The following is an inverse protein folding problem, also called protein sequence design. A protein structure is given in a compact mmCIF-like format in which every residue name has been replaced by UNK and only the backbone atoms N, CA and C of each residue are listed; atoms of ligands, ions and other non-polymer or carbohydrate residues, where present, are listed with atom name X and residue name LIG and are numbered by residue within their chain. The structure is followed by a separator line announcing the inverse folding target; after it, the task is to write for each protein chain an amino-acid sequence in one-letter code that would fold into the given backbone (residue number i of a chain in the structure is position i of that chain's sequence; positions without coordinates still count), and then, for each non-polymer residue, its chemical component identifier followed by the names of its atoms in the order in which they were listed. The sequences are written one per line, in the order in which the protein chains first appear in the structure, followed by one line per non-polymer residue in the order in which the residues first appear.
data_IF_888529158116
#
_entry.id   IF_888529158116
#
_cell.length_a   1.000
_cell.length_b   1.000
_cell.length_c   1.000
_cell.angle_alpha   90.00
_cell.angle_beta   90.00
_cell.angle_gamma   90.00
#
_symmetry.space_group_name_H-M   'P 1'
#
loop_
_entity.id
_entity.type
_entity.pdbx_description
1 polymer ?
#
# COMPACT_ATOMS: atom_id res chain seq x y z
N UNK A 1 -33.68 -4.05 -65.55
CA UNK A 1 -32.43 -3.64 -64.75
C UNK A 1 -33.22 -3.00 -63.66
N UNK A 2 -32.97 -3.53 -62.44
CA UNK A 2 -34.02 -2.77 -61.27
C UNK A 2 -32.77 -2.85 -60.50
N UNK A 3 -32.58 -1.53 -60.07
CA UNK A 3 -31.21 -0.98 -59.13
C UNK A 3 -32.12 -0.79 -57.41
N UNK A 4 -31.54 -1.88 -56.54
CA UNK A 4 -32.01 -1.68 -55.72
C UNK A 4 -31.19 -1.04 -54.75
N UNK A 5 -31.23 -0.24 -54.49
CA UNK A 5 -30.96 1.31 -53.40
C UNK A 5 -31.09 0.48 -51.67
N UNK A 6 -29.88 0.39 -51.22
CA UNK A 6 -30.26 -0.42 -49.88
C UNK A 6 -29.44 0.84 -48.72
N UNK A 7 -30.99 1.77 -48.10
CA UNK A 7 -30.95 2.54 -46.75
C UNK A 7 -29.52 1.95 -45.98
N UNK A 8 -28.44 2.00 -45.74
CA UNK A 8 -28.07 1.69 -43.92
C UNK A 8 -28.18 2.64 -42.98
N UNK A 9 -28.98 2.72 -42.57
CA UNK A 9 -29.26 3.55 -40.83
C UNK A 9 -28.26 3.23 -39.95
N UNK A 10 -27.57 4.62 -40.13
CA UNK A 10 -26.90 4.51 -38.88
C UNK A 10 -27.32 4.92 -37.54
N UNK A 11 -27.32 3.67 -36.58
CA UNK A 11 -28.04 3.82 -35.15
C UNK A 11 -26.81 4.45 -34.21
N UNK A 12 -26.92 6.25 -34.03
CA UNK A 12 -25.72 7.10 -33.60
C UNK A 12 -26.28 6.21 -31.38
N UNK A 13 -25.64 5.45 -31.57
CA UNK A 13 -25.42 5.41 -29.84
C UNK A 13 -25.33 6.42 -29.03
N UNK A 14 -26.41 7.23 -28.28
CA UNK A 14 -25.81 8.25 -27.63
C UNK A 14 -25.44 7.08 -25.83
N UNK A 15 -24.14 7.76 -25.80
CA UNK A 15 -23.35 6.98 -24.15
C UNK A 15 -24.40 8.45 -23.20
N UNK A 16 -25.01 7.47 -22.17
CA UNK A 16 -25.86 8.32 -21.12
C UNK A 16 -24.80 8.32 -20.00
N UNK A 17 -23.83 9.22 -20.52
CA UNK A 17 -23.26 9.34 -18.45
C UNK A 17 -24.19 9.34 -17.51
N UNK A 18 -24.44 8.22 -16.60
CA UNK A 18 -25.13 8.20 -15.61
C UNK A 18 -24.57 9.53 -14.94
N UNK A 19 -25.48 10.12 -13.76
CA UNK A 19 -24.62 11.28 -13.04
C UNK A 19 -24.38 10.51 -11.95
N UNK A 20 -22.87 10.59 -10.97
CA UNK A 20 -22.61 9.98 -10.07
C UNK A 20 -24.14 10.48 -8.87
N UNK A 21 -24.50 9.78 -8.67
CA UNK A 21 -25.56 10.25 -7.33
C UNK A 21 -24.79 10.65 -6.26
N UNK A 22 -24.80 12.08 -5.94
CA UNK A 22 -24.37 12.52 -5.24
C UNK A 22 -24.79 12.11 -3.72
N UNK A 23 -24.25 11.36 -2.64
CA UNK A 23 -24.37 11.11 -1.94
C UNK A 23 -25.70 11.60 -0.65
N UNK A 24 -27.13 11.69 -0.42
CA UNK A 24 -27.99 12.59 -0.33
C UNK A 24 -27.61 12.69 1.62
N UNK A 25 -26.84 11.71 2.04
CA UNK A 25 -26.33 11.48 3.52
C UNK A 25 -25.57 13.17 4.18
N UNK A 26 -25.32 13.11 3.24
CA UNK A 26 -24.47 14.86 4.26
C UNK A 26 -25.00 16.43 3.47
N UNK A 27 -24.70 17.17 4.15
CA UNK A 27 -25.50 18.77 3.97
C UNK A 27 -24.50 19.20 2.47
N UNK A 28 -25.70 20.35 2.07
CA UNK A 28 -25.51 20.47 0.71
C UNK A 28 -23.65 21.02 0.32
N UNK A 29 -22.81 21.95 1.30
CA UNK A 29 -21.77 21.87 1.12
C UNK A 29 -20.64 20.71 1.21
N UNK A 30 -20.93 19.78 1.85
CA UNK A 30 -20.11 18.84 1.73
C UNK A 30 -20.37 17.71 0.31
N UNK A 31 -21.80 17.54 0.52
CA UNK A 31 -21.68 17.20 -1.17
C UNK A 31 -21.10 18.03 -2.36
N UNK A 32 -21.18 18.92 -2.48
CA UNK A 32 -20.75 19.63 -3.29
C UNK A 32 -18.88 19.50 -3.37
N UNK A 33 -18.11 19.02 -2.33
CA UNK A 33 -17.40 18.38 -1.97
C UNK A 33 -16.77 17.36 -2.49
N UNK A 34 -17.87 16.34 -2.25
CA UNK A 34 -18.21 14.78 -2.61
C UNK A 34 -18.11 15.25 -4.01
N UNK A 35 -18.70 15.78 -4.68
CA UNK A 35 -19.08 16.11 -6.58
C UNK A 35 -17.22 16.48 -6.88
N UNK A 36 -16.68 17.09 -5.97
CA UNK A 36 -15.64 17.31 -7.01
C UNK A 36 -14.22 15.83 -6.27
N UNK A 37 -14.49 15.24 -5.69
CA UNK A 37 -13.93 13.50 -5.96
C UNK A 37 -13.44 13.72 -4.21
N UNK A 38 -13.60 14.68 -3.59
CA UNK A 38 -13.37 13.90 -1.80
C UNK A 38 -14.40 12.57 -1.69
N UNK A 39 -14.03 11.91 -1.19
CA UNK A 39 -14.72 10.33 -0.47
C UNK A 39 -15.24 10.88 0.97
N UNK A 40 -16.22 11.11 1.41
CA UNK A 40 -16.57 11.29 2.64
C UNK A 40 -16.85 10.05 3.59
N UNK A 41 -16.11 9.83 4.51
CA UNK A 41 -15.98 8.66 5.18
C UNK A 41 -16.98 8.78 6.57
N UNK A 42 -16.61 9.87 7.61
CA UNK A 42 -17.30 9.91 8.99
C UNK A 42 -17.74 11.45 9.24
N UNK A 43 -18.42 11.30 10.35
CA UNK A 43 -18.97 12.96 10.50
C UNK A 43 -18.35 12.81 11.70
N UNK A 44 -17.60 14.06 12.82
CA UNK A 44 -16.86 13.93 14.26
C UNK A 44 -17.28 15.09 14.60
N UNK A 45 -17.09 14.92 15.94
CA UNK A 45 -17.40 16.50 16.74
C UNK A 45 -16.23 17.22 16.27
N UNK A 46 -16.52 18.96 15.82
CA UNK A 46 -15.65 19.88 16.47
C UNK A 46 -16.00 21.20 16.97
N UNK A 47 -15.18 21.75 18.07
CA UNK A 47 -15.55 22.98 18.72
C UNK A 47 -15.97 23.64 17.67
N UNK A 48 -16.42 25.04 18.49
CA UNK A 48 -16.86 26.28 17.97
C UNK A 48 -18.49 26.17 17.36
N UNK A 49 -19.03 24.92 17.55
CA UNK A 49 -20.27 24.62 16.97
C UNK A 49 -20.38 24.31 15.41
N UNK A 50 -18.51 23.80 15.50
CA UNK A 50 -18.41 23.19 13.78
C UNK A 50 -18.92 21.75 13.79
N UNK A 51 -19.10 21.28 12.43
CA UNK A 51 -19.49 19.92 11.99
C UNK A 51 -18.33 19.83 11.50
N UNK A 52 -17.52 18.25 12.30
CA UNK A 52 -16.41 18.15 11.27
C UNK A 52 -16.55 16.71 10.36
N UNK A 53 -16.23 16.66 9.32
CA UNK A 53 -16.20 15.04 8.32
C UNK A 53 -14.99 15.05 7.92
N UNK A 54 -14.68 13.49 8.21
CA UNK A 54 -13.64 12.92 7.76
C UNK A 54 -13.56 12.30 6.44
N UNK A 55 -12.43 12.76 5.67
CA UNK A 55 -12.46 12.84 4.59
C UNK A 55 -11.41 12.39 3.49
N UNK A 56 -11.08 11.49 2.37
CA UNK A 56 -9.76 11.84 1.55
C UNK A 56 -10.26 12.35 0.15
N UNK A 57 -8.96 12.76 -0.13
CA UNK A 57 -8.97 12.75 -1.60
C UNK A 57 -7.76 12.12 -2.16
N UNK A 58 -7.75 11.12 -3.20
CA UNK A 58 -6.61 10.43 -3.45
C UNK A 58 -6.25 9.52 -2.68
N UNK A 59 -5.17 9.74 -2.09
CA UNK A 59 -4.54 8.84 -1.15
C UNK A 59 -3.89 9.87 0.13
N UNK A 60 -4.70 11.16 -0.23
CA UNK A 60 -4.45 11.84 0.85
C UNK A 60 -5.67 12.25 2.52
N UNK A 61 -5.43 12.31 2.83
CA UNK A 61 -6.78 12.23 4.02
C UNK A 61 -6.80 13.82 4.97
N UNK A 62 -7.65 14.32 4.28
CA UNK A 62 -8.74 15.67 4.54
C UNK A 62 -10.03 15.79 5.70
N UNK A 63 -9.80 16.57 6.46
CA UNK A 63 -10.67 17.02 7.43
C UNK A 63 -11.52 18.35 6.79
N UNK A 64 -12.93 18.40 6.29
CA UNK A 64 -14.01 19.20 6.17
C UNK A 64 -14.52 19.38 7.30
N UNK A 65 -14.90 20.85 7.76
CA UNK A 65 -15.69 21.61 8.88
C UNK A 65 -16.91 22.57 8.18
N UNK A 66 -18.04 21.86 8.55
CA UNK A 66 -19.06 22.78 8.20
C UNK A 66 -19.60 23.62 9.53
N UNK A 67 -19.46 24.70 9.09
CA UNK A 67 -20.38 25.73 9.74
C UNK A 67 -21.51 25.64 10.40
N UNK A 68 -22.02 26.45 11.22
CA UNK A 68 -22.85 25.85 12.13
C UNK A 68 -23.58 26.69 11.80
N UNK A 69 -24.49 27.83 10.65
CA UNK A 69 -25.46 27.54 9.53
C UNK A 69 -25.59 26.41 8.40
N UNK A 70 -24.68 25.97 8.70
CA UNK A 70 -24.59 24.76 7.81
C UNK A 70 -24.53 24.95 6.18
N UNK A 71 -24.30 26.31 5.66
CA UNK A 71 -24.15 27.16 4.34
C UNK A 71 -23.01 26.74 3.78
N UNK A 72 -22.08 26.57 4.61
CA UNK A 72 -20.70 26.78 4.45
C UNK A 72 -19.84 25.49 5.03
N UNK A 73 -18.57 25.53 4.12
CA UNK A 73 -17.85 24.41 4.57
C UNK A 73 -16.13 25.12 4.39
N UNK A 74 -15.36 24.58 5.18
CA UNK A 74 -13.90 24.67 5.06
C UNK A 74 -13.43 23.54 5.10
N UNK A 75 -12.27 23.31 4.40
CA UNK A 75 -11.48 21.81 4.34
C UNK A 75 -9.99 22.40 4.67
N UNK A 76 -9.41 22.35 5.85
CA UNK A 76 -8.28 22.26 6.33
C UNK A 76 -8.13 21.54 7.46
N UNK A 77 -6.82 21.42 8.25
CA UNK A 77 -6.47 21.30 9.57
C UNK A 77 -7.08 22.55 10.74
N UNK A 78 -8.12 22.06 11.72
CA UNK A 78 -8.38 22.60 12.56
C UNK A 78 -7.33 22.39 14.05
N UNK A 79 -6.66 23.64 14.41
CA UNK A 79 -5.98 23.69 15.53
C UNK A 79 -6.44 24.03 17.08
N UNK A 80 -6.31 23.83 17.85
CA UNK A 80 -5.91 24.33 19.10
C UNK A 80 -5.26 25.55 19.36
N UNK A 81 -5.40 26.06 20.73
CA UNK A 81 -4.15 27.24 21.35
C UNK A 81 -2.83 26.79 21.53
N UNK A 82 -2.73 25.34 21.58
CA UNK A 82 -1.69 24.66 21.54
C UNK A 82 -0.90 23.97 20.19
N UNK A 83 -1.65 24.05 19.46
CA UNK A 83 -1.30 23.94 17.87
C UNK A 83 -1.39 22.41 17.75
N UNK A 84 -2.48 21.94 18.44
CA UNK A 84 -2.81 20.08 18.26
C UNK A 84 -3.71 20.60 16.80
N UNK A 85 -3.98 19.42 16.37
CA UNK A 85 -4.56 19.09 15.34
C UNK A 85 -5.58 18.17 15.94
N UNK A 86 -7.12 19.14 16.14
CA UNK A 86 -8.15 18.50 16.83
C UNK A 86 -9.06 17.55 15.62
N UNK A 87 -8.36 16.84 14.26
CA UNK A 87 -9.48 16.26 13.50
C UNK A 87 -8.35 14.60 13.57
N UNK A 88 -7.38 14.58 14.11
CA UNK A 88 -6.31 13.85 14.53
C UNK A 88 -7.07 12.43 14.14
N UNK A 89 -7.56 12.71 15.72
CA UNK A 89 -8.09 11.21 15.93
C UNK A 89 -9.36 10.74 14.86
N UNK A 90 -10.61 11.88 14.39
CA UNK A 90 -11.20 11.21 13.75
C UNK A 90 -10.44 10.98 12.04
N UNK A 91 -9.66 11.06 11.87
CA UNK A 91 -8.93 10.76 10.71
C UNK A 91 -8.40 9.74 10.76
N UNK A 92 -7.61 9.51 12.47
CA UNK A 92 -6.70 7.79 12.54
C UNK A 92 -7.71 6.35 12.21
N UNK A 93 -9.08 6.87 13.32
CA UNK A 93 -10.09 5.99 12.92
C UNK A 93 -10.76 5.93 11.78
N UNK A 94 -11.41 6.86 11.28
CA UNK A 94 -12.18 6.53 9.66
C UNK A 94 -11.45 6.83 8.37
N UNK A 95 -10.08 7.12 8.35
CA UNK A 95 -9.79 7.34 7.09
C UNK A 95 -8.59 6.57 7.07
N UNK A 96 -7.61 6.59 8.16
CA UNK A 96 -5.95 5.84 8.22
C UNK A 96 -6.24 4.59 8.38
N UNK A 97 -7.14 4.01 9.50
CA UNK A 97 -7.54 2.21 9.98
C UNK A 97 -7.98 2.33 8.42
N UNK A 98 -8.93 2.58 7.38
CA UNK A 98 -9.11 1.53 6.57
C UNK A 98 -8.08 1.57 5.48
N UNK A 99 -7.21 2.55 5.89
CA UNK A 99 -6.25 2.51 4.28
C UNK A 99 -5.39 1.69 4.75
N UNK A 100 -4.92 1.58 6.37
CA UNK A 100 -4.03 0.70 6.94
C UNK A 100 -4.51 -0.64 6.69
N UNK A 101 -5.45 -1.09 6.70
CA UNK A 101 -6.12 -2.30 6.51
C UNK A 101 -6.34 -2.81 4.98
N UNK A 102 -6.65 -1.84 4.03
CA UNK A 102 -6.20 -2.07 2.81
C UNK A 102 -4.83 -2.70 2.63
N UNK A 103 -3.75 -1.38 2.80
CA UNK A 103 -2.56 -1.64 2.44
C UNK A 103 -1.77 -3.11 2.85
N UNK A 104 -2.53 -3.98 3.94
CA UNK A 104 -2.25 -4.83 5.27
C UNK A 104 -3.01 -6.23 4.00
N UNK A 105 -3.90 -5.86 3.18
CA UNK A 105 -4.72 -6.76 2.78
C UNK A 105 -4.01 -7.12 1.73
N UNK A 106 -3.45 -5.84 0.89
CA UNK A 106 -2.40 -6.02 -0.42
C UNK A 106 -1.30 -6.57 -0.37
N UNK A 107 -0.65 -6.16 0.73
CA UNK A 107 0.34 -7.27 1.06
C UNK A 107 0.17 -8.60 1.24
N UNK A 108 -0.72 -8.82 2.11
CA UNK A 108 -0.85 -10.93 2.03
C UNK A 108 -1.09 -11.25 0.45
N UNK A 109 -1.91 -10.12 -0.27
CA UNK A 109 -2.36 -10.83 -1.76
C UNK A 109 -1.17 -10.97 -2.48
N UNK A 110 -0.05 -10.40 -2.09
CA UNK A 110 1.19 -10.28 -3.25
C UNK A 110 1.55 -11.59 -3.23
N UNK A 111 2.65 -11.34 -4.40
CA UNK A 111 3.65 -12.74 -4.55
C UNK A 111 4.96 -12.49 -3.65
N UNK A 112 4.90 -13.52 -2.66
CA UNK A 112 6.12 -13.33 -1.69
C UNK A 112 6.66 -14.50 -1.05
N UNK A 113 8.38 -14.71 -1.12
CA UNK A 113 8.65 -16.01 -0.28
C UNK A 113 8.43 -15.29 1.32
N UNK A 114 8.11 -16.70 1.90
CA UNK A 114 8.49 -16.48 2.99
C UNK A 114 10.16 -17.08 3.49
N UNK A 115 10.17 -16.30 5.17
CA UNK A 115 11.51 -16.60 5.50
C UNK A 115 11.26 -16.59 6.99
N UNK A 116 11.39 -17.55 7.70
CA UNK A 116 11.19 -18.23 9.00
C UNK A 116 10.12 -19.13 9.40
N UNK A 117 9.65 -19.00 10.31
CA UNK A 117 8.51 -20.18 10.72
C UNK A 117 7.24 -19.25 10.27
N UNK A 118 6.83 -19.94 9.79
CA UNK A 118 4.85 -19.30 9.28
C UNK A 118 3.51 -19.04 10.48
N UNK A 119 4.41 -19.83 11.93
CA UNK A 119 3.61 -19.66 13.09
C UNK A 119 4.14 -18.29 13.77
N UNK A 120 4.82 -17.77 13.34
CA UNK A 120 6.18 -16.54 14.45
C UNK A 120 4.66 -15.37 14.03
N UNK A 121 4.48 -14.95 15.87
CA UNK A 121 3.59 -13.80 15.72
C UNK A 121 3.81 -12.92 14.88
N UNK A 122 4.89 -12.31 14.68
CA UNK A 122 4.87 -10.93 14.09
C UNK A 122 5.29 -11.41 12.60
N UNK A 123 4.77 -10.48 11.89
CA UNK A 123 4.40 -10.39 9.75
C UNK A 123 5.24 -8.81 9.79
N UNK A 124 6.22 -9.40 8.54
CA UNK A 124 6.70 -8.30 8.32
C UNK A 124 6.99 -8.53 6.74
N UNK A 125 6.62 -7.91 6.13
CA UNK A 125 6.64 -7.54 4.64
C UNK A 125 7.92 -6.78 4.04
N UNK A 126 8.42 -6.94 2.93
CA UNK A 126 9.59 -6.29 2.74
C UNK A 126 9.73 -6.36 0.87
N UNK A 127 9.76 -6.06 0.13
CA UNK A 127 10.16 -5.37 -1.03
C UNK A 127 11.71 -5.62 -1.36
N UNK A 128 11.86 -6.85 -1.98
CA UNK A 128 13.20 -7.15 -1.84
C UNK A 128 13.59 -7.47 -3.64
N UNK A 129 14.96 -6.72 -4.13
CA UNK A 129 15.04 -6.50 -5.47
C UNK A 129 16.29 -7.59 -5.10
N UNK A 130 16.56 -8.52 -5.44
CA UNK A 130 17.62 -9.59 -6.36
C UNK A 130 19.12 -9.33 -6.50
N UNK A 131 19.42 -7.92 -6.83
CA UNK A 131 20.52 -6.73 -6.98
C UNK A 131 20.60 -5.88 -5.93
N UNK A 132 20.01 -5.91 -4.90
CA UNK A 132 19.95 -5.07 -3.79
C UNK A 132 21.29 -5.23 -2.33
N UNK A 133 22.20 -5.14 -2.50
CA UNK A 133 23.48 -5.15 -1.09
C UNK A 133 22.40 -4.96 -0.13
N UNK A 134 21.52 -3.95 0.18
CA UNK A 134 20.93 -3.26 1.12
C UNK A 134 20.02 -4.14 1.54
N UNK A 135 19.32 -4.80 0.79
CA UNK A 135 18.49 -6.05 0.95
C UNK A 135 18.95 -7.35 1.72
N UNK A 136 20.23 -7.78 1.38
CA UNK A 136 21.10 -8.69 1.67
C UNK A 136 21.41 -8.50 3.47
N UNK A 137 22.17 -6.86 3.55
CA UNK A 137 22.21 -6.34 4.56
C UNK A 137 21.16 -6.75 5.57
N UNK A 138 19.68 -6.24 5.16
CA UNK A 138 18.53 -6.37 6.22
C UNK A 138 18.44 -7.62 6.73
N UNK A 139 18.45 -8.97 5.68
CA UNK A 139 18.12 -9.88 5.67
C UNK A 139 18.93 -10.56 6.36
N UNK A 140 20.21 -10.06 6.54
CA UNK A 140 21.24 -10.33 7.56
C UNK A 140 20.97 -10.04 8.73
N UNK A 141 20.92 -9.13 9.15
CA UNK A 141 20.20 -8.18 10.30
C UNK A 141 19.74 -8.67 11.38
N UNK A 142 18.38 -9.35 10.26
CA UNK A 142 16.67 -9.64 10.83
C UNK A 142 16.84 -11.12 11.24
N UNK A 143 18.23 -11.91 10.96
CA UNK A 143 18.43 -13.41 11.53
C UNK A 143 17.82 -13.47 13.01
N UNK A 144 18.55 -12.87 14.19
CA UNK A 144 18.23 -13.12 15.38
C UNK A 144 16.84 -13.44 15.63
N UNK A 145 16.19 -12.32 15.32
CA UNK A 145 14.67 -12.29 15.68
C UNK A 145 14.06 -13.71 14.81
N UNK A 146 14.22 -14.11 13.36
CA UNK A 146 13.71 -15.16 12.35
C UNK A 146 14.25 -16.22 13.18
N UNK A 147 15.38 -16.69 13.22
CA UNK A 147 15.64 -17.62 13.52
C UNK A 147 15.46 -18.34 15.43
N UNK A 148 15.16 -17.28 15.74
CA UNK A 148 14.44 -17.35 17.24
C UNK A 148 12.59 -17.64 17.07
N UNK A 149 12.05 -17.26 15.54
CA UNK A 149 10.54 -17.94 15.23
C UNK A 149 10.09 -16.67 15.95
N UNK A 150 10.47 -16.01 16.13
CA UNK A 150 9.59 -14.47 16.50
C UNK A 150 8.94 -13.61 15.30
N UNK A 151 9.85 -13.58 14.19
CA UNK A 151 9.65 -13.01 13.20
C UNK A 151 9.17 -14.00 12.38
N UNK A 152 8.29 -13.61 11.25
CA UNK A 152 8.69 -14.30 9.93
C UNK A 152 8.49 -12.76 9.11
N UNK A 153 9.69 -12.77 7.80
CA UNK A 153 9.37 -11.65 6.83
C UNK A 153 9.01 -12.51 5.60
N UNK A 154 8.71 -11.64 5.19
CA UNK A 154 7.68 -11.91 3.63
C UNK A 154 7.71 -11.34 2.63
N UNK A 155 9.47 -11.59 2.10
CA UNK A 155 10.01 -11.37 0.44
C UNK A 155 8.97 -10.71 -0.82
N UNK A 156 8.79 -10.03 -1.26
CA UNK A 156 7.99 -9.86 -2.23
C UNK A 156 9.06 -9.24 -3.11
N UNK A 157 9.24 -10.00 -3.71
CA UNK A 157 10.21 -9.85 -4.99
C UNK A 157 9.97 -8.96 -6.16
N UNK A 158 10.88 -8.00 -6.27
CA UNK A 158 10.78 -7.59 -7.18
C UNK A 158 11.81 -6.98 -8.11
N UNK A 159 11.40 -6.57 -9.37
CA UNK A 159 12.67 -5.95 -10.43
C UNK A 159 12.76 -4.86 -11.17
N UNK A 160 13.45 -3.91 -9.84
CA UNK A 160 13.64 -2.42 -9.98
C UNK A 160 14.57 -2.01 -10.29
N UNK A 161 15.84 -2.16 -9.99
CA UNK A 161 17.63 -1.84 -9.88
C UNK A 161 18.16 -2.36 -11.00
N UNK A 162 17.66 -3.26 -12.12
CA UNK A 162 18.81 -3.31 -12.90
C UNK A 162 18.32 -4.09 -14.08
N UNK A 163 18.22 -4.22 -15.47
CA UNK A 163 17.81 -4.89 -16.52
C UNK A 163 17.24 -6.32 -16.44
N UNK A 164 18.21 -7.08 -15.36
CA UNK A 164 18.31 -8.23 -15.16
C UNK A 164 17.56 -8.82 -13.83
N UNK A 165 16.84 -7.75 -12.90
CA UNK A 165 16.30 -7.64 -12.07
C UNK A 165 14.80 -8.70 -11.65
N UNK A 166 14.11 -8.48 -13.25
CA UNK A 166 12.98 -9.14 -13.29
C UNK A 166 13.08 -10.43 -13.20
N UNK A 167 14.41 -10.83 -14.06
CA UNK A 167 14.49 -12.50 -14.42
C UNK A 167 15.04 -12.78 -13.17
N UNK A 168 15.84 -12.25 -11.93
CA UNK A 168 16.29 -12.85 -10.77
C UNK A 168 15.21 -12.92 -10.01
N UNK A 169 14.51 -12.12 -9.77
CA UNK A 169 13.10 -12.34 -8.96
C UNK A 169 12.68 -13.27 -9.45
N UNK A 170 11.96 -13.37 -10.43
CA UNK A 170 11.10 -14.65 -11.28
C UNK A 170 12.39 -15.84 -10.83
N UNK A 171 13.61 -16.10 -10.94
CA UNK A 171 14.05 -17.48 -10.54
C UNK A 171 13.78 -17.30 -9.01
N UNK A 172 14.02 -16.36 -7.85
CA UNK A 172 13.91 -16.95 -6.78
C UNK A 172 12.45 -17.27 -6.43
N UNK A 173 11.49 -16.45 -7.03
CA UNK A 173 9.87 -17.17 -6.49
C UNK A 173 9.60 -18.28 -7.13
N UNK A 174 10.00 -18.53 -8.38
CA UNK A 174 9.53 -19.93 -9.55
C UNK A 174 10.68 -20.89 -8.69
N UNK A 175 11.32 -20.81 -7.77
CA UNK A 175 12.58 -21.67 -7.58
C UNK A 175 11.35 -23.04 -6.74
N UNK A 176 11.91 -24.34 -6.67
CA UNK A 176 11.46 -25.71 -6.36
C UNK A 176 11.27 -25.17 -4.78
N UNK A 177 12.03 -24.91 -4.17
CA UNK A 177 12.14 -24.09 -2.72
C UNK A 177 12.04 -22.78 -2.86
N UNK A 178 11.56 -21.69 -3.08
CA UNK A 178 11.97 -20.37 -3.25
C UNK A 178 12.50 -19.85 -1.82
N UNK A 179 12.75 -20.48 -0.10
CA UNK A 179 12.78 -19.94 0.68
C UNK A 179 13.95 -20.44 0.66
N UNK A 180 14.59 -21.55 0.60
CA UNK A 180 15.85 -21.98 0.44
C UNK A 180 16.85 -21.29 -1.07
N UNK A 181 16.18 -20.76 -1.77
CA UNK A 181 17.24 -20.33 -2.79
C UNK A 181 17.00 -18.61 -2.56
N UNK A 182 16.12 -18.53 -1.55
CA UNK A 182 16.35 -17.11 -0.90
C UNK A 182 17.74 -16.54 -0.01
N UNK A 183 17.96 -17.69 0.79
CA UNK A 183 18.72 -18.00 1.55
C UNK A 183 20.05 -18.29 1.04
N UNK A 184 20.19 -19.33 0.19
CA UNK A 184 21.45 -19.72 -0.48
C UNK A 184 22.30 -17.71 -1.43
N UNK A 185 21.10 -16.75 -1.80
CA UNK A 185 21.44 -15.69 -2.66
C UNK A 185 21.62 -15.12 -1.63
N UNK A 186 21.50 -14.59 -0.26
CA UNK A 186 20.80 -13.74 0.68
C UNK A 186 22.61 -14.15 1.47
N UNK A 187 22.99 -14.88 1.94
CA UNK A 187 23.99 -15.98 2.32
C UNK A 187 24.90 -15.74 1.53
N UNK A 188 25.31 -16.37 0.69
CA UNK A 188 25.97 -16.87 -0.14
C UNK A 188 26.86 -15.12 -0.56
N UNK A 189 26.17 -14.26 -0.61
CA UNK A 189 26.45 -13.21 -1.44
C UNK A 189 27.21 -13.09 -2.75
N UNK A 190 26.33 -14.49 -3.71
CA UNK A 190 26.93 -14.37 -4.99
C UNK A 190 25.50 -14.15 -5.72
N UNK A 191 25.62 -14.43 -7.10
CA UNK A 191 24.41 -13.24 -7.73
C UNK A 191 23.69 -14.57 -8.17
N UNK A 192 22.50 -14.54 -7.85
CA UNK A 192 21.63 -15.46 -8.38
C UNK A 192 21.50 -15.50 -9.79
N UNK A 193 21.40 -16.40 -10.82
CA UNK A 193 21.88 -16.35 -12.04
C UNK A 193 20.43 -16.49 -12.79
N UNK A 194 20.09 -15.40 -13.75
CA UNK A 194 18.47 -15.90 -14.14
C UNK A 194 18.38 -16.85 -14.96
N UNK A 195 17.37 -17.48 -14.53
CA UNK A 195 16.76 -18.17 -15.68
C UNK A 195 15.47 -18.60 -16.01
N UNK A 196 14.94 -19.04 -17.12
CA UNK A 196 13.81 -19.30 -17.77
C UNK A 196 12.69 -19.98 -16.80
N UNK A 197 12.00 -18.75 -16.46
CA UNK A 197 10.52 -19.10 -15.63
C UNK A 197 8.99 -19.13 -16.41
N UNK A 198 8.06 -19.80 -15.70
CA UNK A 198 6.82 -19.88 -16.55
C UNK A 198 6.20 -18.42 -16.32
N UNK A 199 5.85 -18.03 -17.50
CA UNK A 199 5.17 -16.61 -17.64
C UNK A 199 4.68 -15.96 -16.69
N UNK A 200 3.96 -17.02 -15.89
CA UNK A 200 2.57 -16.46 -14.56
C UNK A 200 3.65 -16.14 -12.96
N UNK A 201 4.82 -17.12 -13.38
CA UNK A 201 5.82 -16.56 -12.45
C UNK A 201 6.13 -14.89 -12.41
N UNK A 202 6.62 -14.32 -14.38
CA UNK A 202 6.80 -13.68 -14.45
C UNK A 202 5.71 -12.35 -14.09
N UNK A 203 4.79 -12.61 -14.23
CA UNK A 203 3.21 -11.95 -13.86
C UNK A 203 3.31 -11.65 -12.49
N UNK A 204 3.94 -12.27 -11.58
CA UNK A 204 3.47 -12.18 -10.17
C UNK A 204 4.89 -11.38 -10.01
N UNK A 205 5.99 -11.73 -10.63
CA UNK A 205 6.68 -10.27 -10.17
C UNK A 205 6.56 -8.38 -11.04
N UNK A 206 6.12 -8.63 -12.09
CA UNK A 206 5.33 -7.43 -12.49
C UNK A 206 4.12 -7.20 -11.86
N UNK A 207 3.38 -7.76 -10.88
CA UNK A 207 2.20 -7.33 -9.96
C UNK A 207 3.08 -6.81 -8.58
N UNK A 208 3.97 -7.34 -8.38
CA UNK A 208 5.19 -7.58 -7.31
C UNK A 208 5.14 -5.43 -7.64
N UNK A 209 5.81 -5.07 -8.54
CA UNK A 209 6.56 -4.05 -9.02
C UNK A 209 5.36 -3.24 -9.10
N UNK A 210 4.02 -2.77 -9.71
CA UNK A 210 2.70 -2.62 -9.47
C UNK A 210 2.63 -1.95 -8.24
N UNK A 211 2.74 -3.31 -7.41
CA UNK A 211 2.19 -3.14 -5.81
C UNK A 211 3.67 -1.99 -5.29
N UNK A 212 4.32 -2.47 -5.43
CA UNK A 212 5.54 -1.19 -5.11
C UNK A 212 5.83 -0.06 -5.18
N UNK A 213 4.86 0.64 -6.54
CA UNK A 213 4.74 1.77 -7.01
C UNK A 213 3.37 2.56 -6.48
N UNK A 214 2.56 1.64 -6.67
CA UNK A 214 1.28 1.52 -6.02
C UNK A 214 1.04 2.46 -4.36
N UNK A 215 1.79 1.68 -3.78
CA UNK A 215 2.88 2.06 -2.43
C UNK A 215 3.37 3.02 -2.51
N UNK A 216 3.85 3.43 -3.50
CA UNK A 216 4.77 4.86 -2.86
C UNK A 216 6.02 4.74 -2.69
N UNK A 217 6.68 3.43 -3.00
CA UNK A 217 7.65 2.94 -2.67
C UNK A 217 8.42 3.29 -3.35
N UNK A 218 10.27 4.02 -3.46
CA UNK A 218 11.06 4.41 -4.07
C UNK A 218 12.59 3.80 -3.50
N UNK A 219 12.73 2.79 -2.84
CA UNK A 219 13.81 1.81 -2.66
C UNK A 219 13.62 0.98 -2.01
N UNK A 220 14.74 -0.27 -2.25
CA UNK A 220 14.54 -1.08 -1.68
C UNK A 220 15.70 -1.61 -0.64
N UNK A 221 15.80 -2.32 0.39
CA UNK A 221 14.69 -2.80 0.97
C UNK A 221 13.49 -1.36 0.96
N UNK A 222 12.18 -1.93 0.94
CA UNK A 222 11.31 -1.17 1.99
C UNK A 222 10.33 -1.96 2.45
N UNK A 223 10.42 -2.02 4.21
CA UNK A 223 9.54 -2.85 4.99
C UNK A 223 8.67 -2.08 5.26
N UNK A 224 7.29 -3.07 5.66
CA UNK A 224 6.20 -2.73 6.44
C UNK A 224 5.82 -3.87 7.15
N UNK A 225 5.15 -3.28 8.13
CA UNK A 225 4.92 -4.01 9.09
C UNK A 225 3.80 -3.16 10.06
N UNK A 226 3.19 -4.24 10.86
CA UNK A 226 1.93 -3.16 12.03
C UNK A 226 2.86 -3.14 13.18
N UNK A 227 2.36 -2.06 13.77
CA UNK A 227 1.89 -1.14 15.12
C UNK A 227 0.75 -0.88 15.94
N UNK A 228 0.15 -1.87 16.29
CA UNK A 228 -1.21 -2.17 16.68
C UNK A 228 -1.98 -2.68 15.33
N UNK A 229 -3.05 -1.61 14.83
CA UNK A 229 -3.48 -1.77 13.69
C UNK A 229 -3.06 -0.80 12.65
N UNK A 230 -1.69 -0.02 12.96
CA UNK A 230 -1.16 0.71 11.99
C UNK A 230 -0.10 0.25 10.94
N UNK A 231 -0.16 0.26 9.56
CA UNK A 231 0.81 0.24 9.12
C UNK A 231 1.59 0.94 8.89
N UNK A 232 3.10 1.00 9.27
CA UNK A 232 4.25 1.55 9.22
C UNK A 232 4.99 1.34 8.06
N UNK A 233 6.20 1.96 7.74
CA UNK A 233 7.21 1.48 6.69
C UNK A 233 8.76 2.36 6.96
N UNK A 234 9.33 1.39 6.56
CA UNK A 234 10.92 1.74 6.82
C UNK A 234 11.27 1.79 5.06
N UNK A 235 11.54 2.65 4.94
CA UNK A 235 12.10 2.81 2.85
C UNK A 235 13.90 2.68 3.25
N UNK A 236 14.57 1.61 2.80
CA UNK A 236 15.78 1.30 2.54
C UNK A 236 16.54 0.64 3.67
N UNK A 237 17.98 0.38 3.85
CA UNK A 237 17.94 -0.90 5.74
C UNK A 237 17.98 0.31 6.46
N UNK A 238 16.79 -0.62 7.80
CA UNK A 238 16.81 0.21 8.79
C UNK A 238 17.83 0.62 9.37
N UNK A 239 18.19 2.22 10.34
CA UNK A 239 19.01 2.01 11.55
C UNK A 239 18.51 0.61 12.28
N UNK A 240 20.01 0.77 13.66
CA UNK A 240 19.60 -0.56 15.02
C UNK A 240 18.21 -0.33 15.44
N UNK A 241 18.63 1.14 15.79
CA UNK A 241 16.73 1.52 16.63
C UNK A 241 15.78 1.61 15.32
N UNK A 242 15.59 1.80 14.63
CA UNK A 242 14.33 1.25 13.64
C UNK A 242 14.16 -0.33 13.44
N UNK A 243 15.33 -1.24 13.45
CA UNK A 243 15.06 -2.70 13.08
C UNK A 243 14.29 -2.67 14.89
N UNK A 244 14.70 -2.64 15.61
CA UNK A 244 13.98 -3.17 17.18
C UNK A 244 12.17 -2.85 16.68
N UNK A 245 11.93 -1.36 16.31
CA UNK A 245 10.87 -1.44 15.95
C UNK A 245 9.67 -2.13 14.89
N UNK A 246 10.77 -2.07 13.93
CA UNK A 246 10.34 -3.03 12.75
C UNK A 246 10.20 -4.72 13.45
N UNK A 247 10.96 -5.26 13.85
CA UNK A 247 11.05 -6.41 14.53
C UNK A 247 9.82 -6.70 15.37
N UNK A 248 9.47 -5.48 16.74
CA UNK A 248 8.67 -5.85 17.67
C UNK A 248 9.29 -5.99 18.55
N UNK A 249 10.70 -5.59 18.84
CA UNK A 249 11.42 -6.16 20.25
C UNK A 249 12.87 -5.79 19.61
N UNK A 250 13.91 -5.84 20.81
CA UNK A 250 15.21 -6.45 20.79
C UNK A 250 15.51 -7.92 20.56
N UNK A 251 16.85 -8.02 19.55
CA UNK A 251 17.16 -9.62 19.30
C UNK A 251 17.23 -9.65 20.90
N UNK A 252 16.52 -11.65 20.46
CA UNK A 252 16.30 -12.70 21.53
C UNK A 252 17.83 -12.97 22.01
#
# INVERSE_FOLDING_TARGET
MRINAALTAAVLALAVTAPTQADDRWPAPVQALSAQGLEIHAEFEAPGGLTGYAASYHSGEVAIYLTPDGEHAVVGTLVDAEGSDLSEAALDEHVRAAQHADVWERLAQSHWILDGDPDAPRVVYTFTDANCPYCRQFWAAARPWVEAGEVQLRHIMVGILASNSPAKAATLLGADDPMDALHAHSASGEAVEPAAQPREIEEQVYTNNQLFDELGMIATPSTLFRDGERVDRVQGLPSDERMIEVMGGKAP
#
